data_IF_923058245737
#
_entry.id   IF_923058245737
#
_cell.length_a   1.000
_cell.length_b   1.000
_cell.length_c   1.000
_cell.angle_alpha   90.00
_cell.angle_beta   90.00
_cell.angle_gamma   90.00
#
_symmetry.space_group_name_H-M   'P 1'
#
loop_
_entity.id
_entity.type
_entity.pdbx_description
1 polymer ?
#
# COMPACT_ATOMS: atom_id res chain seq x y z
N UNK A 1 -9.54 2.23 -4.83
CA UNK A 1 -9.85 3.67 -4.83
C UNK A 1 -11.45 3.66 -4.70
N UNK A 2 -12.32 4.54 -3.00
CA UNK A 2 -13.10 4.07 -3.12
C UNK A 2 -14.13 4.74 -4.00
N UNK A 3 -13.77 6.02 -4.09
CA UNK A 3 -14.87 6.87 -5.40
C UNK A 3 -15.28 5.81 -6.68
N UNK A 4 -14.23 4.82 -7.35
CA UNK A 4 -14.11 4.30 -8.00
C UNK A 4 -15.10 2.88 -7.71
N UNK A 5 -15.28 2.33 -6.86
CA UNK A 5 -16.31 1.53 -6.56
C UNK A 5 -17.85 1.43 -6.57
N UNK A 6 -18.04 1.61 -7.62
CA UNK A 6 -19.42 1.49 -8.35
C UNK A 6 -20.29 0.05 -7.41
N UNK A 7 -21.16 -0.20 -8.13
CA UNK A 7 -21.88 -1.32 -7.75
C UNK A 7 -21.54 -2.68 -8.39
N UNK A 8 -21.28 -2.31 -9.85
CA UNK A 8 -20.77 -3.35 -10.68
C UNK A 8 -19.21 -3.54 -10.66
N UNK A 9 -18.10 -2.62 -9.94
CA UNK A 9 -17.06 -2.90 -10.08
C UNK A 9 -16.76 -3.47 -8.76
N UNK A 10 -17.75 -3.56 -7.07
CA UNK A 10 -18.06 -4.19 -6.30
C UNK A 10 -17.91 -5.96 -6.60
N UNK A 11 -18.74 -5.93 -7.35
CA UNK A 11 -19.04 -7.63 -7.94
C UNK A 11 -17.46 -8.03 -9.01
N UNK A 12 -16.79 -7.06 -9.66
CA UNK A 12 -15.82 -7.94 -10.13
C UNK A 12 -14.73 -7.87 -8.92
N UNK A 13 -14.24 -6.76 -7.93
CA UNK A 13 -13.68 -7.26 -6.55
C UNK A 13 -13.67 -8.36 -6.09
N UNK A 14 -15.28 -8.55 -5.53
CA UNK A 14 -15.45 -9.93 -4.83
C UNK A 14 -14.81 -11.16 -5.34
N UNK A 15 -15.60 -10.99 -6.92
CA UNK A 15 -15.34 -12.22 -7.52
C UNK A 15 -13.70 -12.38 -7.58
N UNK A 16 -12.61 -11.35 -8.09
CA UNK A 16 -11.42 -11.57 -8.25
C UNK A 16 -10.96 -11.70 -7.21
N UNK A 17 -11.12 -11.29 -5.81
CA UNK A 17 -10.36 -11.65 -4.43
C UNK A 17 -10.83 -11.96 -3.66
N UNK A 18 -11.71 -13.62 -3.43
CA UNK A 18 -12.35 -13.96 -2.07
C UNK A 18 -11.97 -13.15 -1.07
N UNK A 19 -12.51 -12.32 -0.01
CA UNK A 19 -12.89 -12.23 1.08
C UNK A 19 -12.15 -12.97 2.39
N UNK A 20 -12.30 -14.03 2.29
CA UNK A 20 -11.84 -15.35 2.97
C UNK A 20 -10.13 -15.73 2.33
N UNK A 21 -9.97 -15.27 1.93
CA UNK A 21 -7.97 -15.55 1.25
C UNK A 21 -7.37 -14.14 2.76
N UNK A 22 -6.97 -14.81 3.32
CA UNK A 22 -6.40 -14.11 4.60
C UNK A 22 -4.85 -13.61 3.82
N UNK A 23 -4.24 -13.52 3.03
CA UNK A 23 -3.29 -12.85 2.13
C UNK A 23 -3.74 -11.45 1.45
N UNK A 24 -5.18 -11.76 1.22
CA UNK A 24 -6.01 -10.28 0.19
C UNK A 24 -6.73 -9.55 1.57
N UNK A 25 -6.30 -7.70 1.76
CA UNK A 25 -6.87 -7.26 2.54
C UNK A 25 -7.43 -6.01 1.92
N UNK A 26 -8.78 -5.48 2.61
CA UNK A 26 -9.02 -4.36 1.40
C UNK A 26 -8.53 -3.12 2.46
N UNK A 27 -8.10 -2.13 2.09
CA UNK A 27 -7.58 -0.70 2.86
C UNK A 27 -8.08 0.31 1.55
N UNK A 28 -8.17 1.06 2.34
CA UNK A 28 -8.12 2.70 1.41
C UNK A 28 -7.17 3.32 1.00
N UNK A 29 -7.83 3.61 -0.59
CA UNK A 29 -6.61 3.87 -1.31
C UNK A 29 -7.08 5.24 -2.06
N UNK A 30 -6.91 6.29 -0.93
CA UNK A 30 -7.10 7.99 -1.46
C UNK A 30 -8.90 8.05 -1.39
N UNK A 31 -9.25 9.06 -2.09
CA UNK A 31 -10.66 9.08 -2.39
C UNK A 31 -11.18 9.32 -3.75
N UNK A 32 -10.82 9.68 -4.64
CA UNK A 32 -11.33 10.12 -6.27
C UNK A 32 -9.82 9.95 -6.93
N UNK A 33 -8.69 9.72 -6.61
CA UNK A 33 -7.24 9.84 -6.80
C UNK A 33 -6.99 11.27 -7.94
N UNK A 34 -7.23 12.48 -7.38
CA UNK A 34 -7.59 13.62 -8.02
C UNK A 34 -5.56 14.63 -7.54
N UNK A 35 -5.38 14.80 -8.80
CA UNK A 35 -4.53 16.17 -8.40
C UNK A 35 -4.80 17.41 -7.78
N UNK A 36 -3.89 17.45 -6.15
CA UNK A 36 -4.75 18.93 -5.69
C UNK A 36 -3.57 19.77 -5.76
N UNK A 37 -2.32 19.70 -6.48
CA UNK A 37 -1.20 20.27 -6.19
C UNK A 37 -1.36 20.90 -7.65
N UNK A 38 -0.76 22.64 -7.07
CA UNK A 38 -1.16 23.36 -8.25
C UNK A 38 0.22 23.15 -8.87
N UNK A 39 1.43 23.02 -8.41
CA UNK A 39 2.90 22.39 -8.96
C UNK A 39 3.53 21.36 -8.02
N UNK A 40 4.65 21.37 -8.81
CA UNK A 40 5.49 20.38 -8.64
C UNK A 40 4.69 18.45 -8.19
N UNK A 41 5.07 18.03 -7.85
CA UNK A 41 4.59 16.55 -8.49
C UNK A 41 3.24 16.52 -7.72
N UNK A 42 2.68 15.64 -8.45
CA UNK A 42 1.02 15.36 -8.42
C UNK A 42 0.69 14.67 -6.99
N UNK A 43 -0.17 14.69 -5.87
CA UNK A 43 -0.67 14.36 -5.02
C UNK A 43 -2.08 14.89 -4.67
N UNK A 44 -3.00 13.87 -4.49
CA UNK A 44 -4.51 13.89 -4.22
C UNK A 44 -4.61 14.56 -2.21
N UNK A 45 -3.58 14.16 -1.04
CA UNK A 45 -3.00 14.36 -0.04
C UNK A 45 -2.36 15.51 0.83
N UNK A 46 -1.55 16.53 -0.65
CA UNK A 46 -0.50 17.28 -0.65
C UNK A 46 -0.66 18.35 0.12
N UNK A 47 0.15 19.16 0.03
CA UNK A 47 -0.06 20.61 1.08
C UNK A 47 -1.28 21.80 0.24
N UNK A 48 -1.23 21.86 -0.82
CA UNK A 48 -2.25 22.54 -1.37
C UNK A 48 -3.76 22.09 -1.55
N UNK A 49 -3.56 20.92 -0.55
CA UNK A 49 -5.40 20.69 -0.56
C UNK A 49 -5.78 20.91 0.91
N UNK A 50 -6.43 21.65 1.19
CA UNK A 50 -6.75 22.55 2.25
C UNK A 50 -7.40 20.97 3.81
N UNK A 51 -6.79 21.27 4.91
CA UNK A 51 -6.64 19.98 5.68
C UNK A 51 -7.97 19.79 5.77
N UNK A 52 -8.95 20.29 6.20
CA UNK A 52 -10.64 20.03 6.30
C UNK A 52 -10.98 19.30 4.88
N UNK A 53 -10.33 19.44 3.90
CA UNK A 53 -10.92 18.48 2.80
C UNK A 53 -10.30 17.48 2.88
N UNK A 54 -8.84 17.54 2.98
CA UNK A 54 -8.39 16.10 3.13
C UNK A 54 -8.87 15.15 3.81
N UNK A 55 -9.50 15.87 5.15
CA UNK A 55 -10.33 14.99 6.59
C UNK A 55 -11.28 14.24 5.88
N UNK A 56 -12.38 15.67 5.27
CA UNK A 56 -13.30 15.14 4.36
C UNK A 56 -13.33 13.81 3.19
N UNK A 57 -12.52 13.83 2.54
CA UNK A 57 -12.15 13.26 1.56
C UNK A 57 -11.71 11.63 2.10
N UNK A 58 -10.98 11.33 2.96
CA UNK A 58 -10.23 10.25 4.36
C UNK A 58 -11.84 9.89 4.91
N UNK A 59 -12.76 11.00 5.65
CA UNK A 59 -13.81 10.31 5.82
C UNK A 59 -14.96 9.54 5.04
N UNK A 60 -14.95 10.18 3.84
CA UNK A 60 -15.97 9.76 3.15
C UNK A 60 -15.47 8.34 2.55
N UNK A 61 -14.20 7.73 2.30
CA UNK A 61 -13.68 7.27 1.85
C UNK A 61 -13.71 5.94 2.65
N UNK A 62 -13.33 6.41 4.27
CA UNK A 62 -13.61 5.20 4.74
C UNK A 62 -15.42 4.55 5.20
N UNK A 63 -15.81 5.49 5.81
CA UNK A 63 -17.19 5.53 5.40
C UNK A 63 -17.68 4.39 4.44
N UNK A 64 -17.25 4.54 2.87
CA UNK A 64 -17.93 3.64 2.07
C UNK A 64 -16.77 2.88 2.05
N UNK A 65 -16.09 2.02 2.27
CA UNK A 65 -15.18 1.17 2.69
C UNK A 65 -15.88 -0.07 3.65
N UNK A 66 -16.11 0.98 4.32
CA UNK A 66 -16.78 0.17 6.09
C UNK A 66 -17.89 -0.51 5.85
N UNK A 67 -18.51 0.28 4.78
CA UNK A 67 -20.13 0.09 4.33
C UNK A 67 -19.87 -1.30 3.18
N UNK A 68 -18.79 -1.05 2.41
CA UNK A 68 -19.08 -2.58 1.47
C UNK A 68 -17.90 -3.59 2.02
N UNK A 69 -16.79 -3.52 2.81
CA UNK A 69 -16.69 -4.84 2.91
C UNK A 69 -16.44 -4.48 4.67
N UNK A 70 -17.08 -4.43 5.59
CA UNK A 70 -17.55 -4.68 6.75
C UNK A 70 -16.18 -5.15 7.75
N UNK A 71 -16.13 -6.10 8.40
CA UNK A 71 -14.81 -6.65 8.94
C UNK A 71 -13.88 -6.93 8.53
N UNK A 72 -14.00 -6.64 6.75
CA UNK A 72 -12.98 -7.13 5.97
C UNK A 72 -12.37 -5.86 5.64
N UNK A 73 -12.69 -4.76 6.31
CA UNK A 73 -12.04 -3.40 5.74
C UNK A 73 -10.92 -3.25 7.02
N UNK A 74 -9.60 -3.07 6.64
CA UNK A 74 -8.33 -2.98 7.24
C UNK A 74 -7.91 -1.24 7.09
N UNK A 75 -7.99 -0.18 8.38
CA UNK A 75 -7.90 0.48 8.65
C UNK A 75 -6.40 1.16 8.64
N UNK A 76 -5.90 0.83 7.50
CA UNK A 76 -4.78 1.14 6.63
C UNK A 76 -4.90 2.31 5.50
N UNK A 77 -4.07 3.34 4.97
CA UNK A 77 -4.20 4.20 3.98
C UNK A 77 -3.30 4.10 3.55
N UNK A 78 -3.94 4.56 1.68
CA UNK A 78 -2.25 4.07 0.92
C UNK A 78 -2.56 5.97 0.02
N UNK A 79 -1.68 6.90 -0.06
CA UNK A 79 -2.14 8.03 -0.56
C UNK A 79 -1.49 7.50 -2.29
N UNK A 80 -2.72 8.01 -3.09
CA UNK A 80 -2.25 8.45 -4.14
C UNK A 80 -0.79 8.76 -5.00
N UNK A 81 -0.01 8.44 -5.28
CA UNK A 81 1.42 8.89 -5.72
C UNK A 81 2.36 9.21 -4.63
N UNK A 82 1.83 7.73 -3.93
CA UNK A 82 2.81 7.71 -2.54
C UNK A 82 2.82 9.06 -1.48
N UNK A 83 2.46 10.07 -1.91
CA UNK A 83 2.08 11.30 -1.12
C UNK A 83 1.31 11.69 -0.07
N UNK A 84 1.98 12.22 0.77
CA UNK A 84 0.76 12.98 1.99
C UNK A 84 1.41 13.95 2.60
N UNK A 85 0.81 14.47 3.46
CA UNK A 85 0.76 15.75 3.96
C UNK A 85 0.65 15.41 5.44
N UNK A 86 1.47 16.85 5.90
CA UNK A 86 1.39 16.94 8.02
C UNK A 86 -0.65 16.46 8.43
N UNK A 87 -1.07 17.33 7.65
CA UNK A 87 -2.59 17.42 7.56
C UNK A 87 -3.64 16.18 7.55
N UNK A 88 -2.82 15.54 6.30
CA UNK A 88 -3.38 13.69 6.21
C UNK A 88 -3.03 12.80 7.40
N UNK A 89 -1.97 12.87 7.84
CA UNK A 89 -1.17 12.12 9.26
C UNK A 89 -2.60 12.36 10.19
N UNK A 90 -2.47 13.55 10.58
CA UNK A 90 -3.66 14.49 11.60
C UNK A 90 -5.41 13.78 11.32
N UNK A 91 -5.63 13.69 9.97
CA UNK A 91 -6.79 13.38 9.93
C UNK A 91 -7.05 11.65 10.02
N UNK A 92 -5.97 10.83 9.48
CA UNK A 92 -5.72 9.57 9.51
C UNK A 92 -5.85 9.14 11.30
N UNK A 93 -5.25 9.35 12.12
CA UNK A 93 -5.24 9.86 13.90
C UNK A 93 -7.15 9.94 13.81
N UNK A 94 -7.34 11.14 13.77
CA UNK A 94 -8.90 11.60 14.22
C UNK A 94 -9.81 10.73 13.75
N UNK A 95 -9.33 10.10 12.56
CA UNK A 95 -10.40 9.07 11.79
C UNK A 95 -10.06 7.50 12.50
N UNK A 96 -9.27 7.35 13.32
CA UNK A 96 -8.88 5.84 13.86
C UNK A 96 -8.20 4.71 12.88
N UNK A 97 -7.49 5.61 11.67
CA UNK A 97 -6.62 4.73 11.03
C UNK A 97 -5.49 4.37 11.95
N UNK A 98 -4.82 2.87 12.16
CA UNK A 98 -3.82 2.23 12.51
C UNK A 98 -2.39 2.08 11.76
N UNK A 99 -2.77 2.35 10.38
CA UNK A 99 -1.82 2.53 9.16
C UNK A 99 -1.39 3.27 7.93
N UNK A 100 0.00 3.75 7.75
CA UNK A 100 0.24 3.98 6.35
C UNK A 100 0.75 3.75 5.36
N UNK A 101 0.73 3.07 4.29
CA UNK A 101 1.54 2.51 3.23
C UNK A 101 2.09 3.65 2.39
N UNK A 102 3.21 3.66 2.04
CA UNK A 102 3.69 4.86 1.37
C UNK A 102 4.87 4.06 0.94
N UNK A 103 5.53 4.92 -0.09
CA UNK A 103 7.09 4.79 -0.45
C UNK A 103 7.44 6.50 -0.27
N UNK A 104 7.04 7.23 -0.03
CA UNK A 104 7.67 9.01 -0.10
C UNK A 104 8.31 9.04 1.98
N UNK A 105 9.32 9.39 2.06
CA UNK A 105 9.66 9.67 3.38
C UNK A 105 8.22 10.64 4.49
N UNK A 106 8.82 10.60 5.51
CA UNK A 106 7.95 11.48 6.26
C UNK A 106 8.34 13.04 5.47
N UNK A 107 6.99 13.77 5.84
CA UNK A 107 6.93 15.36 5.89
C UNK A 107 7.76 15.98 6.44
N UNK A 108 8.86 16.85 6.27
CA UNK A 108 9.53 17.71 7.14
C UNK A 108 8.92 17.81 8.74
N UNK A 109 9.49 17.63 9.79
CA UNK A 109 8.65 18.01 10.95
C UNK A 109 8.05 16.77 11.23
N UNK A 110 7.76 15.37 10.63
CA UNK A 110 7.26 14.72 11.07
C UNK A 110 8.87 13.42 12.14
N UNK A 111 8.59 13.86 13.26
CA UNK A 111 10.12 12.29 13.70
C UNK A 111 8.83 11.26 14.20
N UNK A 112 7.59 10.80 13.96
CA UNK A 112 6.88 9.78 14.86
C UNK A 112 5.39 10.06 14.23
N UNK A 113 4.93 8.63 13.78
CA UNK A 113 3.35 8.93 13.63
C UNK A 113 2.82 8.60 14.82
N UNK A 114 3.13 8.58 15.82
CA UNK A 114 2.36 8.24 17.25
C UNK A 114 1.34 7.74 17.59
N UNK A 115 1.32 5.98 16.95
CA UNK A 115 0.75 5.38 16.90
C UNK A 115 -0.38 4.80 15.55
N UNK A 116 0.24 5.53 14.43
CA UNK A 116 0.00 5.17 13.25
C UNK A 116 1.13 4.23 12.76
N UNK A 117 0.99 3.02 11.89
CA UNK A 117 2.35 2.38 11.86
C UNK A 117 2.64 2.74 10.68
N UNK A 118 3.51 2.74 10.13
CA UNK A 118 4.09 2.92 8.47
C UNK A 118 4.76 1.45 7.92
N UNK A 119 3.78 1.44 6.96
CA UNK A 119 4.11 0.51 6.08
C UNK A 119 5.17 1.25 4.80
N UNK A 120 6.60 0.77 5.26
CA UNK A 120 7.80 1.38 4.11
C UNK A 120 7.33 0.08 2.98
N UNK A 121 7.17 1.21 1.52
CA UNK A 121 7.16 -0.19 0.49
C UNK A 121 8.52 0.70 -0.71
N UNK A 122 9.71 -0.54 -0.58
CA UNK A 122 10.77 -0.22 -0.72
C UNK A 122 10.98 -0.18 -2.75
N UNK A 123 9.92 -1.53 -2.82
CA UNK A 123 10.12 -1.90 -4.20
C UNK A 123 8.58 -0.96 -4.60
N UNK A 124 8.69 -0.15 -5.99
CA UNK A 124 7.78 -0.12 -7.38
C UNK A 124 8.54 -0.97 -8.54
N UNK A 125 7.31 -1.86 -8.47
CA UNK A 125 7.01 -2.53 -9.73
C UNK A 125 6.45 -1.77 -10.75
N UNK A 126 5.23 -0.97 -10.74
CA UNK A 126 5.12 0.25 -11.35
C UNK A 126 5.61 0.80 -12.45
N UNK A 127 6.75 2.06 -11.62
CA UNK A 127 7.10 3.59 -12.16
C UNK A 127 8.48 3.07 -12.45
N UNK A 128 8.44 2.31 -13.92
CA UNK A 128 9.67 1.97 -14.84
C UNK A 128 9.62 2.87 -16.03
N UNK A 129 10.49 3.96 -16.47
CA UNK A 129 10.19 4.44 -17.69
C UNK A 129 11.22 3.85 -18.09
N UNK A 130 10.95 2.80 -19.24
CA UNK A 130 11.64 1.96 -19.98
C UNK A 130 12.75 2.60 -21.65
N UNK A 131 13.20 3.89 -20.84
CA UNK A 131 14.39 4.18 -22.14
C UNK A 131 15.56 3.38 -22.67
N UNK A 132 15.72 2.31 -20.97
CA UNK A 132 17.08 1.71 -21.35
C UNK A 132 16.77 0.15 -20.40
N UNK A 133 15.83 -1.05 -21.05
CA UNK A 133 15.90 -1.71 -20.73
C UNK A 133 16.31 -3.09 -19.36
N UNK A 134 17.76 -3.01 -20.27
CA UNK A 134 19.12 -3.46 -19.65
C UNK A 134 19.47 -2.60 -18.28
N UNK A 135 20.14 -1.77 -18.72
CA UNK A 135 19.84 -0.78 -16.77
C UNK A 135 18.60 -0.95 -16.14
N UNK A 136 17.07 -0.56 -16.38
CA UNK A 136 16.08 -0.94 -15.62
C UNK A 136 16.07 -2.32 -14.99
N UNK A 137 16.27 -3.41 -15.96
CA UNK A 137 16.41 -4.54 -15.27
C UNK A 137 17.81 -5.04 -14.31
N UNK A 138 18.30 -4.25 -14.42
CA UNK A 138 19.77 -4.34 -13.38
C UNK A 138 19.85 -3.66 -12.30
N UNK A 139 18.81 -2.72 -12.27
CA UNK A 139 18.38 -1.57 -10.84
C UNK A 139 16.82 -2.63 -10.74
N UNK A 140 16.59 -3.34 -11.00
CA UNK A 140 15.43 -4.32 -10.67
C UNK A 140 16.48 -5.26 -9.49
N UNK A 141 17.81 -5.83 -10.40
CA UNK A 141 17.71 -6.85 -9.75
C UNK A 141 18.56 -6.61 -8.19
N UNK A 142 19.66 -5.02 -8.58
CA UNK A 142 20.23 -4.21 -7.24
C UNK A 142 18.98 -3.90 -6.25
N UNK A 143 17.79 -3.71 -6.71
CA UNK A 143 16.83 -3.58 -5.60
C UNK A 143 16.25 -4.28 -4.52
N UNK A 144 15.88 -5.79 -5.79
CA UNK A 144 15.73 -7.26 -5.51
C UNK A 144 16.54 -7.88 -4.17
N UNK A 145 17.83 -7.53 -4.35
CA UNK A 145 19.25 -7.84 -3.60
C UNK A 145 19.10 -7.00 -2.66
N UNK A 146 18.76 -5.84 -2.67
CA UNK A 146 18.51 -4.79 -1.52
C UNK A 146 17.36 -5.33 -0.60
N UNK A 147 16.30 -5.59 -1.33
CA UNK A 147 15.12 -6.48 -0.02
C UNK A 147 15.94 -7.57 0.48
N UNK A 148 16.69 -8.57 0.16
CA UNK A 148 16.99 -9.74 0.97
C UNK A 148 17.77 -9.60 1.77
N UNK A 149 18.36 -8.19 2.23
CA UNK A 149 18.75 -7.81 3.23
C UNK A 149 18.69 -6.92 4.58
N UNK A 150 17.20 -6.72 3.60
CA UNK A 150 16.50 -5.86 4.96
C UNK A 150 15.98 -6.79 5.95
N UNK A 151 15.64 -5.98 7.65
CA UNK A 151 15.07 -6.69 8.14
C UNK A 151 14.35 -5.85 8.62
N UNK A 152 13.05 -6.93 8.44
CA UNK A 152 11.60 -5.98 9.36
C UNK A 152 10.76 -6.34 8.11
N UNK A 153 10.00 -5.34 8.10
CA UNK A 153 8.71 -5.52 7.24
C UNK A 153 9.08 -4.64 5.92
N UNK A 154 8.98 -5.34 4.91
CA UNK A 154 9.01 -4.48 3.49
C UNK A 154 8.29 -4.80 2.29
N UNK A 155 7.36 -3.73 1.61
CA UNK A 155 6.33 -3.60 1.13
C UNK A 155 7.10 -3.76 -0.18
N UNK A 156 6.09 -4.21 -0.96
CA UNK A 156 6.58 -4.19 -3.15
C UNK A 156 5.04 -3.57 -3.55
N UNK A 157 5.24 -2.37 -4.49
CA UNK A 157 3.80 -2.36 -4.94
C UNK A 157 3.91 -2.51 -6.25
N UNK A 158 2.66 -3.18 -6.61
CA UNK A 158 2.55 -3.55 -7.93
C UNK A 158 1.01 -2.68 -8.30
N UNK A 159 1.07 -2.54 -9.98
CA UNK A 159 -0.10 -2.25 -10.36
C UNK A 159 -0.56 -2.83 -11.39
N UNK A 160 -1.41 -4.13 -10.97
CA UNK A 160 -1.71 -4.93 -11.97
C UNK A 160 -3.01 -4.88 -13.08
N UNK A 161 -3.49 -3.38 -13.39
CA UNK A 161 -3.54 -3.17 -14.36
C UNK A 161 -2.71 -2.48 -15.75
N UNK A 162 -1.77 -2.47 -15.12
CA UNK A 162 -0.59 -1.76 -15.81
C UNK A 162 0.64 -2.95 -16.18
N UNK A 163 0.75 -4.01 -15.56
CA UNK A 163 1.31 -5.12 -15.84
C UNK A 163 1.03 -5.98 -17.06
N UNK A 164 2.12 -6.27 -17.52
CA UNK A 164 1.92 -7.48 -18.79
C UNK A 164 2.14 -8.69 -18.57
N UNK A 165 1.65 -9.76 -19.43
CA UNK A 165 1.88 -11.10 -19.24
C UNK A 165 3.17 -11.39 -18.53
N UNK A 166 4.13 -10.43 -19.44
CA UNK A 166 5.63 -10.79 -18.54
C UNK A 166 6.05 -10.06 -17.08
N UNK A 167 5.31 -9.15 -16.84
CA UNK A 167 5.95 -8.46 -15.59
C UNK A 167 4.86 -9.64 -14.43
N UNK A 168 3.93 -10.47 -14.74
CA UNK A 168 2.83 -11.46 -13.94
C UNK A 168 4.00 -12.29 -14.03
N UNK A 169 4.71 -13.12 -14.82
CA UNK A 169 5.49 -14.40 -14.73
C UNK A 169 6.84 -13.80 -13.76
N UNK A 170 7.50 -13.11 -14.26
CA UNK A 170 8.47 -12.14 -13.49
C UNK A 170 8.30 -12.11 -12.06
N UNK A 171 6.68 -11.88 -11.67
CA UNK A 171 6.28 -11.43 -10.57
C UNK A 171 6.06 -13.13 -9.62
N UNK A 172 5.61 -13.72 -10.34
CA UNK A 172 5.41 -15.38 -9.80
C UNK A 172 7.09 -15.86 -9.73
N UNK A 173 8.04 -15.57 -10.53
CA UNK A 173 9.07 -16.52 -9.96
C UNK A 173 9.76 -15.16 -8.86
N UNK A 174 9.66 -14.14 -8.72
CA UNK A 174 10.02 -13.13 -7.75
C UNK A 174 9.25 -13.66 -6.81
N UNK A 175 8.05 -14.41 -6.40
CA UNK A 175 6.99 -14.64 -5.07
C UNK A 175 7.43 -15.71 -5.11
N UNK A 176 7.85 -17.20 -5.34
CA UNK A 176 8.75 -18.66 -5.53
C UNK A 176 9.54 -18.23 -5.10
N UNK A 177 10.75 -17.53 -5.31
CA UNK A 177 12.12 -17.11 -4.69
C UNK A 177 11.80 -16.18 -3.19
N UNK A 178 10.93 -15.54 -3.28
CA UNK A 178 11.06 -14.91 -1.74
C UNK A 178 10.56 -15.86 -0.98
N UNK A 179 10.11 -16.58 -1.23
CA UNK A 179 9.49 -17.55 -0.35
C UNK A 179 10.26 -18.96 -0.17
N UNK A 180 10.64 -19.31 -1.13
CA UNK A 180 11.61 -20.85 -1.28
C UNK A 180 12.76 -20.74 -1.08
N UNK A 181 13.67 -19.80 -1.93
CA UNK A 181 14.76 -19.07 -1.86
C UNK A 181 15.25 -18.64 -0.33
N UNK A 182 14.72 -17.70 -0.18
CA UNK A 182 15.16 -16.56 0.89
C UNK A 182 14.90 -16.88 2.07
N UNK A 183 13.42 -17.75 2.20
CA UNK A 183 12.33 -17.79 3.27
C UNK A 183 12.01 -16.71 3.76
N UNK A 184 11.31 -16.22 3.33
CA UNK A 184 10.56 -14.45 3.38
C UNK A 184 8.70 -15.26 4.10
N UNK A 185 8.57 -14.61 4.73
CA UNK A 185 7.38 -14.66 4.77
C UNK A 185 6.28 -13.78 4.50
N UNK A 186 5.25 -13.97 3.96
CA UNK A 186 4.35 -12.65 3.36
C UNK A 186 3.11 -12.94 4.37
N UNK A 187 2.70 -11.64 4.87
CA UNK A 187 1.65 -11.01 5.57
C UNK A 187 0.85 -9.95 5.47
N UNK A 188 -0.40 -10.25 5.97
CA UNK A 188 -1.05 -9.17 5.49
C UNK A 188 -1.23 -8.21 6.77
N UNK A 189 -2.08 -6.48 5.97
CA UNK A 189 -2.05 -5.90 6.95
C UNK A 189 -2.87 -6.01 8.09
N UNK A 190 -4.26 -6.77 8.04
CA UNK A 190 -4.75 -7.24 9.32
C UNK A 190 -3.93 -8.06 10.44
N UNK A 191 -3.12 -8.95 9.82
CA UNK A 191 -2.23 -9.61 10.63
C UNK A 191 -0.83 -8.96 11.51
N UNK A 192 -0.28 -8.04 10.34
CA UNK A 192 0.79 -7.23 10.91
C UNK A 192 -0.18 -6.18 12.10
N UNK A 193 -1.09 -5.69 11.55
CA UNK A 193 -1.66 -4.81 12.77
C UNK A 193 -1.77 -5.38 14.46
N UNK A 194 -2.05 -6.55 13.98
CA UNK A 194 -2.11 -7.21 15.41
C UNK A 194 -1.13 -7.50 16.23
N UNK A 195 -1.14 -7.56 17.87
CA UNK A 195 -0.35 -7.64 18.68
C UNK A 195 1.18 -8.25 18.72
N UNK A 196 2.20 -7.97 18.95
CA UNK A 196 3.03 -9.39 19.08
C UNK A 196 2.69 -10.34 19.27
N UNK A 197 1.79 -10.87 20.46
CA UNK A 197 1.65 -12.38 21.05
C UNK A 197 0.42 -12.66 20.46
N UNK A 198 -0.51 -12.09 19.48
CA UNK A 198 -1.39 -12.32 18.69
C UNK A 198 -0.97 -13.27 16.94
N UNK A 199 0.13 -12.73 16.64
CA UNK A 199 0.72 -13.12 15.57
C UNK A 199 1.30 -14.34 15.64
N UNK A 200 0.83 -15.77 14.53
CA UNK A 200 1.80 -17.29 14.64
C UNK A 200 2.60 -17.63 14.71
N UNK A 201 3.10 -18.34 15.37
CA UNK A 201 4.22 -18.40 15.85
C UNK A 201 5.30 -18.56 14.44
N UNK A 202 6.11 -18.08 14.17
CA UNK A 202 6.82 -18.60 12.92
C UNK A 202 7.21 -20.12 12.76
N UNK A 203 6.43 -20.61 11.76
CA UNK A 203 6.37 -22.12 10.78
C UNK A 203 8.22 -22.27 10.98
N UNK A 204 8.69 -22.88 11.82
CA UNK A 204 10.11 -22.95 11.47
C UNK A 204 10.33 -23.73 9.82
N UNK A 205 10.40 -23.46 9.04
CA UNK A 205 10.51 -23.94 7.57
C UNK A 205 11.89 -25.08 7.75
N UNK A 206 11.56 -26.28 7.57
CA UNK A 206 12.70 -27.38 8.32
C UNK A 206 13.59 -27.68 6.10
#
# INVERSE_FOLDING_TARGET
IPAWLSETGQVKVFRAAPVDEDLWNWHQHGWRHINWQKEGAKSEFGSDRAPERQYEDILQGRTKMERIFGPNFVPVFTPPWNRFSRATLKALRKLDFKGISATAPFPPGVKSLDGIKHYSTCLDLHTREVKNPAGDFALLIDQFSGLSKMKGLTGIIIHHQQMTPFAFEFLDRMLYNLKYVIGARFSSFKETLKSPDERPARARLR
#
